data_IF_363268309484
#
_entry.id   IF_363268309484
#
_cell.length_a   1.000
_cell.length_b   1.000
_cell.length_c   1.000
_cell.angle_alpha   90.00
_cell.angle_beta   90.00
_cell.angle_gamma   90.00
#
_symmetry.space_group_name_H-M   'P 1'
#
loop_
_entity.id
_entity.type
_entity.pdbx_description
1 polymer ?
#
# COMPACT_ATOMS: atom_id res chain seq x y z
N UNK A 1 -3.44 -10.44 -37.21
CA UNK A 1 -3.65 -10.94 -35.91
C UNK A 1 -3.58 -9.47 -35.24
N UNK A 2 -5.22 -9.03 -35.15
CA UNK A 2 -5.28 -8.02 -34.46
C UNK A 2 -4.69 -8.16 -33.09
N UNK A 3 -3.96 -7.34 -32.59
CA UNK A 3 -3.88 -7.33 -31.02
C UNK A 3 -5.30 -6.14 -31.03
N UNK A 4 -6.35 -6.66 -30.40
CA UNK A 4 -6.86 -5.56 -29.53
C UNK A 4 -6.45 -4.82 -28.65
N UNK A 5 -6.30 -3.87 -28.46
CA UNK A 5 -5.94 -2.65 -27.79
C UNK A 5 -6.42 -2.85 -26.77
N UNK A 6 -6.57 -3.42 -25.68
CA UNK A 6 -7.10 -3.90 -24.79
C UNK A 6 -7.18 -2.16 -24.02
N UNK A 7 -8.70 -1.69 -23.97
CA UNK A 7 -9.17 -0.17 -23.67
C UNK A 7 -8.09 -0.33 -22.03
N UNK A 8 -7.03 0.69 -21.86
CA UNK A 8 -6.52 0.89 -20.37
C UNK A 8 -7.64 1.52 -19.78
N UNK A 9 -7.49 0.85 -18.44
CA UNK A 9 -8.76 1.62 -17.70
C UNK A 9 -8.51 3.04 -16.58
N UNK A 10 -9.20 4.25 -16.90
CA UNK A 10 -8.95 4.95 -16.24
C UNK A 10 -8.53 5.35 -14.77
N UNK A 11 -6.67 5.14 -14.98
CA UNK A 11 -6.13 5.11 -13.33
C UNK A 11 -6.85 6.23 -12.09
N UNK A 12 -7.44 7.37 -12.77
CA UNK A 12 -8.34 8.05 -11.56
C UNK A 12 -9.84 7.20 -11.09
N UNK A 13 -10.21 6.02 -12.05
CA UNK A 13 -10.69 5.56 -10.99
C UNK A 13 -10.42 4.19 -9.82
N UNK A 14 -9.37 3.89 -9.81
CA UNK A 14 -8.86 3.38 -8.36
C UNK A 14 -8.41 4.55 -7.25
N UNK A 15 -8.51 5.67 -7.34
CA UNK A 15 -8.43 6.96 -6.64
C UNK A 15 -9.03 6.82 -5.51
N UNK A 16 -8.83 6.36 -4.27
CA UNK A 16 -9.84 6.19 -3.02
C UNK A 16 -9.79 5.01 -2.86
N UNK A 17 -9.48 4.26 -3.87
CA UNK A 17 -9.84 2.35 -3.25
C UNK A 17 -8.78 1.73 -2.27
N UNK A 18 -9.01 1.33 -1.67
CA UNK A 18 -8.33 0.62 -0.30
C UNK A 18 -8.17 -0.93 -1.49
N UNK A 19 -7.34 -1.64 -1.55
CA UNK A 19 -6.37 -2.67 -1.53
C UNK A 19 -6.40 -3.97 -0.96
N UNK A 20 -7.14 -4.29 -0.06
CA UNK A 20 -7.61 -5.35 1.31
C UNK A 20 -6.88 -6.74 0.29
N UNK A 21 -8.36 -7.35 -0.69
CA UNK A 21 -8.50 -8.30 -1.14
C UNK A 21 -8.38 -8.35 -3.07
N UNK A 22 -7.37 -8.88 -3.35
CA UNK A 22 -7.66 -9.33 -4.82
C UNK A 22 -8.87 -9.59 -6.02
N UNK A 23 -9.62 -10.29 -5.09
CA UNK A 23 -10.75 -10.87 -5.27
C UNK A 23 -11.89 -9.64 -5.81
N UNK A 24 -12.08 -8.42 -5.04
CA UNK A 24 -12.25 -6.82 -5.17
C UNK A 24 -12.17 -6.12 -6.35
N UNK A 25 -10.81 -6.74 -7.18
CA UNK A 25 -10.39 -6.32 -8.20
C UNK A 25 -10.33 -6.34 -9.53
N UNK A 26 -10.99 -6.28 -10.52
CA UNK A 26 -11.38 -6.55 -11.54
C UNK A 26 -9.14 -7.12 -12.75
N UNK A 27 -9.74 -7.87 -13.30
CA UNK A 27 -8.46 -8.38 -13.86
C UNK A 27 -7.60 -7.47 -14.87
N UNK A 28 -8.06 -6.66 -15.12
CA UNK A 28 -8.30 -5.26 -15.69
C UNK A 28 -7.48 -4.02 -15.14
N UNK A 29 -8.11 -3.93 -13.81
CA UNK A 29 -7.63 -2.90 -12.38
C UNK A 29 -6.02 -3.95 -11.69
N UNK A 30 -6.18 -5.01 -11.65
CA UNK A 30 -4.82 -5.87 -11.75
C UNK A 30 -3.86 -5.64 -12.25
N UNK A 31 -4.09 -5.76 -13.81
CA UNK A 31 -2.97 -6.16 -15.00
C UNK A 31 -2.47 -3.93 -14.93
N UNK A 32 -3.73 -3.45 -14.92
CA UNK A 32 -3.34 -1.83 -15.06
C UNK A 32 -2.11 -1.27 -13.71
N UNK A 33 -2.36 -1.77 -12.60
CA UNK A 33 -1.48 -1.95 -11.40
C UNK A 33 -0.40 -2.37 -12.00
N UNK A 34 0.08 -3.43 -11.83
CA UNK A 34 0.81 -4.83 -12.64
C UNK A 34 1.92 -3.70 -13.54
N UNK A 35 0.86 -2.68 -14.63
CA UNK A 35 1.79 -1.94 -15.60
C UNK A 35 2.48 -0.86 -15.04
N UNK A 36 1.81 -0.21 -14.00
CA UNK A 36 2.19 1.36 -13.55
C UNK A 36 3.32 0.76 -12.67
N UNK A 37 3.39 -0.42 -11.93
CA UNK A 37 4.70 -1.06 -11.18
C UNK A 37 5.98 -1.42 -12.19
N UNK A 38 5.76 -1.92 -13.51
CA UNK A 38 6.34 -2.19 -14.11
C UNK A 38 7.58 -0.82 -15.11
N UNK A 39 6.49 0.30 -15.26
CA UNK A 39 6.81 1.61 -15.95
C UNK A 39 7.59 2.35 -15.09
N UNK A 40 7.12 2.15 -13.30
CA UNK A 40 8.18 2.67 -12.34
C UNK A 40 9.39 2.19 -12.34
N UNK A 41 9.18 0.81 -11.93
CA UNK A 41 10.40 -0.21 -12.55
C UNK A 41 11.57 0.43 -13.43
N UNK A 42 10.87 0.40 -15.12
CA UNK A 42 11.73 0.59 -15.86
C UNK A 42 12.20 2.31 -15.82
N UNK A 43 11.68 3.19 -15.41
CA UNK A 43 11.56 4.49 -15.56
C UNK A 43 13.13 4.92 -14.35
N UNK A 44 12.97 3.84 -13.31
CA UNK A 44 14.07 3.97 -12.42
C UNK A 44 15.50 3.01 -12.55
N UNK A 45 15.49 2.36 -13.45
CA UNK A 45 16.68 1.34 -14.08
C UNK A 45 17.41 2.32 -15.11
N UNK A 46 16.11 3.39 -15.77
CA UNK A 46 16.92 4.14 -16.49
C UNK A 46 17.10 5.78 -15.77
N UNK A 47 17.52 5.54 -14.78
CA UNK A 47 17.96 7.03 -13.73
C UNK A 47 16.95 8.32 -13.98
N UNK A 48 15.52 7.64 -14.95
CA UNK A 48 14.60 8.88 -14.65
C UNK A 48 13.91 8.97 -13.35
N UNK A 49 13.56 10.30 -12.74
CA UNK A 49 12.96 10.69 -11.69
C UNK A 49 11.61 10.53 -11.98
N UNK A 50 10.96 9.45 -10.64
CA UNK A 50 10.16 8.72 -10.19
C UNK A 50 9.21 10.15 -9.05
N UNK A 51 9.68 10.58 -8.72
CA UNK A 51 9.28 11.71 -7.04
C UNK A 51 7.70 11.79 -7.43
N UNK A 52 6.59 10.96 -7.40
CA UNK A 52 5.23 11.01 -8.11
C UNK A 52 4.69 11.35 -6.32
N UNK A 53 4.98 10.65 -4.93
CA UNK A 53 4.34 11.16 -3.78
C UNK A 53 5.17 11.99 -2.99
N UNK A 54 5.63 13.02 -3.53
CA UNK A 54 6.24 14.28 -2.78
C UNK A 54 5.12 14.52 -1.58
N UNK A 55 5.81 14.76 -0.38
CA UNK A 55 4.95 14.97 0.91
C UNK A 55 4.31 14.22 1.03
N UNK A 56 4.34 13.32 0.66
CA UNK A 56 3.11 11.77 1.08
C UNK A 56 3.60 10.73 2.12
N UNK A 57 3.10 10.59 3.08
CA UNK A 57 3.54 9.98 4.30
C UNK A 57 2.66 8.47 4.39
N UNK A 58 3.14 7.61 4.33
CA UNK A 58 2.29 5.76 4.73
C UNK A 58 3.16 5.66 6.14
N UNK A 59 1.96 5.04 6.80
CA UNK A 59 2.15 4.00 8.08
C UNK A 59 2.59 2.76 7.53
N UNK A 60 3.17 1.69 8.07
CA UNK A 60 3.42 0.43 7.91
C UNK A 60 3.44 -0.38 9.41
N UNK A 61 1.78 -0.75 9.41
CA UNK A 61 1.47 -1.21 10.96
C UNK A 61 2.16 -2.52 10.44
N UNK A 62 2.86 -3.44 11.29
CA UNK A 62 2.92 -4.70 11.36
C UNK A 62 2.24 -5.67 12.41
N UNK A 63 2.02 -6.35 12.52
CA UNK A 63 1.56 -7.21 14.08
C UNK A 63 2.72 -8.53 13.86
N UNK A 64 3.64 -8.55 13.12
CA UNK A 64 4.45 -9.57 13.00
C UNK A 64 5.86 -9.35 12.03
N UNK A 65 7.20 -9.82 12.52
CA UNK A 65 8.46 -9.48 11.87
C UNK A 65 8.25 -9.09 10.13
N UNK A 66 8.47 -8.71 10.20
CA UNK A 66 8.78 -8.21 8.21
C UNK A 66 10.33 -7.54 7.99
N UNK A 67 11.42 -8.49 7.51
CA UNK A 67 12.47 -7.96 6.61
C UNK A 67 12.12 -7.39 4.97
N UNK A 68 11.78 -8.25 4.67
CA UNK A 68 11.37 -7.85 3.03
C UNK A 68 10.13 -7.25 3.03
N UNK A 69 9.23 -7.05 3.63
CA UNK A 69 8.51 -5.60 2.94
C UNK A 69 8.34 -4.92 3.52
N UNK A 70 8.96 -4.89 4.81
CA UNK A 70 8.97 -3.47 5.38
C UNK A 70 10.35 -2.77 4.42
N UNK A 71 11.28 -3.40 4.13
CA UNK A 71 12.11 -2.47 3.42
C UNK A 71 11.67 -2.05 1.69
N UNK A 72 10.59 -3.03 1.46
CA UNK A 72 10.38 -2.54 0.24
C UNK A 72 10.03 -1.50 -0.17
N UNK A 73 8.82 -1.19 1.33
CA UNK A 73 7.67 -0.14 1.62
C UNK A 73 8.71 1.28 1.22
N UNK A 74 10.04 1.01 2.76
CA UNK A 74 10.09 2.17 3.22
C UNK A 74 11.20 2.46 2.26
N UNK A 75 11.67 1.46 0.93
CA UNK A 75 12.98 2.42 -0.13
C UNK A 75 11.83 2.39 -1.61
N UNK A 76 10.49 1.90 -1.56
CA UNK A 76 9.21 2.65 -2.58
C UNK A 76 9.16 3.54 -2.09
N UNK A 77 8.77 3.89 -0.97
CA UNK A 77 8.22 5.66 -0.59
C UNK A 77 9.78 6.47 -0.91
N UNK A 78 10.66 6.27 -0.36
CA UNK A 78 11.84 6.81 -0.41
C UNK A 78 12.05 7.57 -2.53
N UNK A 79 12.14 6.08 -2.78
CA UNK A 79 12.50 6.20 -4.13
C UNK A 79 10.97 7.13 -5.28
N UNK A 80 9.94 6.92 -4.52
CA UNK A 80 8.67 7.76 -4.91
C UNK A 80 8.96 9.58 -4.53
N UNK A 81 9.91 9.76 -3.70
CA UNK A 81 9.75 11.15 -3.08
C UNK A 81 9.26 11.05 -1.92
N UNK A 82 8.26 10.06 -1.31
CA UNK A 82 7.52 10.29 0.22
C UNK A 82 8.60 9.96 1.15
N UNK A 83 7.62 9.84 2.56
CA UNK A 83 8.23 8.85 3.57
C UNK A 83 7.44 7.88 4.06
N UNK A 84 7.77 6.57 4.72
CA UNK A 84 7.69 5.21 4.97
C UNK A 84 7.47 5.23 6.39
N UNK A 85 7.03 5.82 7.52
CA UNK A 85 6.97 5.52 9.34
C UNK A 85 6.86 4.24 9.39
N UNK A 86 7.56 3.07 10.28
CA UNK A 86 6.99 1.89 10.37
C UNK A 86 6.36 2.17 11.93
N UNK A 87 5.59 1.43 11.72
CA UNK A 87 4.83 1.04 13.31
C UNK A 87 4.86 -0.27 13.60
N UNK A 88 5.71 -0.85 14.90
CA UNK A 88 5.87 -1.82 15.57
C UNK A 88 4.52 -1.77 16.14
N UNK A 89 3.95 -2.67 16.48
CA UNK A 89 2.36 -3.04 16.87
C UNK A 89 2.95 -3.31 18.56
N UNK A 90 3.94 -3.88 18.77
CA UNK A 90 4.46 -3.50 20.59
C UNK A 90 4.77 -2.32 20.86
N UNK A 91 4.90 -1.17 20.29
CA UNK A 91 5.22 0.02 20.87
C UNK A 91 4.01 1.18 20.36
N UNK A 92 2.66 0.22 19.74
CA UNK A 92 1.45 1.21 19.44
C UNK A 92 0.69 1.07 20.94
N UNK A 93 -0.66 1.77 20.34
CA UNK A 93 -1.83 1.70 21.54
C UNK A 93 -2.44 0.23 20.90
N UNK A 94 -1.92 -0.21 20.08
CA UNK A 94 -2.95 -1.47 19.54
C UNK A 94 -2.24 -2.39 20.12
N UNK A 95 -1.10 -2.88 21.21
CA UNK A 95 -1.12 -3.58 22.32
C UNK A 95 -1.47 -3.23 23.16
N UNK A 96 -1.78 -2.24 23.85
CA UNK A 96 -3.01 -1.99 24.73
C UNK A 96 -4.39 -1.66 24.73
N UNK A 97 -4.93 -2.68 23.57
CA UNK A 97 -6.42 -2.96 23.32
C UNK A 97 -6.85 -1.57 22.46
N UNK A 98 -6.16 -0.39 21.96
CA UNK A 98 -7.28 0.37 21.13
C UNK A 98 -7.37 -0.42 19.93
N UNK A 99 -8.31 0.28 19.30
CA UNK A 99 -9.43 -0.75 18.48
C UNK A 99 -8.89 -0.16 17.25
N UNK A 100 -8.93 -1.54 15.97
CA UNK A 100 -8.42 -1.00 14.47
C UNK A 100 -9.07 0.29 13.92
N UNK A 101 -10.02 0.42 14.30
CA UNK A 101 -10.61 2.08 13.98
C UNK A 101 -10.54 3.10 14.05
N UNK A 102 -9.97 3.14 16.26
CA UNK A 102 -9.78 4.49 16.65
C UNK A 102 -8.10 4.53 15.69
N UNK A 103 -7.07 3.74 15.75
CA UNK A 103 -6.00 3.70 15.74
C UNK A 103 -5.58 4.62 14.01
N UNK A 104 -7.00 3.66 12.87
CA UNK A 104 -7.04 3.91 11.49
C UNK A 104 -7.29 5.66 11.79
N UNK A 105 -8.30 6.30 13.09
CA UNK A 105 -9.08 7.18 12.57
C UNK A 105 -7.72 8.56 13.14
N UNK A 106 -6.47 8.12 13.99
CA UNK A 106 -6.14 8.56 14.62
C UNK A 106 -4.67 9.08 13.64
N UNK A 107 -4.31 8.03 12.75
CA UNK A 107 -3.10 8.01 11.82
C UNK A 107 -3.68 8.80 10.38
N UNK A 108 -4.92 8.97 10.17
CA UNK A 108 -5.23 9.60 9.26
C UNK A 108 -5.32 10.91 9.02
N UNK A 109 -5.43 11.09 10.03
CA UNK A 109 -4.91 12.90 10.69
C UNK A 109 -3.61 13.22 10.14
N UNK A 110 -2.63 12.59 9.86
CA UNK A 110 -1.70 12.59 9.45
C UNK A 110 -0.52 12.48 8.27
N UNK A 111 -1.32 10.89 7.76
CA UNK A 111 -0.75 10.77 6.36
C UNK A 111 -1.72 10.28 5.57
N UNK A 112 -1.38 9.82 4.46
CA UNK A 112 -2.06 9.49 3.44
C UNK A 112 -2.32 7.74 3.21
N UNK A 113 -2.26 6.95 3.63
CA UNK A 113 -1.85 5.62 3.56
C UNK A 113 -1.25 5.20 5.03
N UNK A 114 -2.09 3.73 5.17
CA UNK A 114 -1.76 2.27 5.49
C UNK A 114 -1.37 1.32 5.14
N UNK A 115 -0.14 0.83 5.42
CA UNK A 115 -0.18 -0.59 5.01
C UNK A 115 0.10 -1.81 6.09
N UNK A 116 -0.36 -2.49 6.23
CA UNK A 116 -1.28 -3.82 7.18
C UNK A 116 -0.68 -5.02 6.81
N UNK A 117 -0.07 -5.53 7.76
CA UNK A 117 0.61 -6.84 7.70
C UNK A 117 0.49 -7.68 9.27
N UNK A 118 -0.91 -8.51 8.85
CA UNK A 118 -1.97 -8.99 9.90
C UNK A 118 -1.79 -10.82 9.65
N UNK A 119 -1.08 -11.31 10.38
CA UNK A 119 -0.44 -12.94 9.92
C UNK A 119 -0.68 -13.28 11.53
N UNK A 120 -1.46 -13.25 12.03
CA UNK A 120 -1.52 -13.82 13.43
C UNK A 120 -2.56 -15.07 13.26
N UNK A 121 -3.78 -15.29 12.47
CA UNK A 121 -4.25 -16.31 12.24
C UNK A 121 -4.87 -16.28 10.73
N UNK A 122 -5.39 -17.19 10.29
CA UNK A 122 -5.83 -17.37 9.24
C UNK A 122 -7.24 -16.35 8.54
N UNK A 123 -7.05 -15.06 7.81
CA UNK A 123 -8.16 -14.60 7.40
C UNK A 123 -8.57 -13.30 8.55
N UNK A 124 -8.26 -13.48 9.88
CA UNK A 124 -8.51 -12.66 10.58
C UNK A 124 -7.46 -11.05 10.16
N UNK A 125 -6.83 -10.88 9.25
CA UNK A 125 -6.34 -9.42 9.34
C UNK A 125 -7.44 -8.82 8.38
N UNK A 126 -7.81 -9.75 7.40
CA UNK A 126 -8.99 -9.35 6.41
C UNK A 126 -10.47 -8.69 7.10
N UNK A 127 -10.69 -8.98 8.47
CA UNK A 127 -11.53 -8.66 9.16
C UNK A 127 -11.30 -7.37 9.92
N UNK A 128 -10.20 -7.17 10.29
CA UNK A 128 -9.37 -6.40 11.22
C UNK A 128 -8.98 -5.23 10.33
N UNK A 129 -8.95 -5.40 8.92
CA UNK A 129 -8.52 -3.95 8.39
C UNK A 129 -9.86 -3.59 7.83
N UNK A 130 -10.97 -4.46 8.40
CA UNK A 130 -12.54 -3.69 7.51
C UNK A 130 -13.31 -3.45 8.63
N UNK A 131 -13.03 -3.17 10.09
CA UNK A 131 -13.46 -2.47 11.12
C UNK A 131 -12.98 -1.15 11.17
#
# INVERSE_FOLDING_TARGET
MDTATAARIDRRSLTGRDFIETIEWSVDELDETLAVAAELKEARKAGKPTRLLVDKTIYLLFLDKSTRTRNAFETGMTQLGGHAIFLDSDKTQVSHGETPQDTANTLSRFGEGIAIRHDLAPYEGNVWMRE
#
